data_IF_842661713910
#
_entry.id   IF_842661713910
#
_cell.length_a   1.000
_cell.length_b   1.000
_cell.length_c   1.000
_cell.angle_alpha   90.00
_cell.angle_beta   90.00
_cell.angle_gamma   90.00
#
_symmetry.space_group_name_H-M   'P 1'
#
loop_
_entity.id
_entity.type
_entity.pdbx_description
1 polymer ?
#
# COMPACT_ATOMS: atom_id res chain seq x y z
N UNK A 1 2.47 34.66 84.68
CA UNK A 1 3.19 33.50 83.67
C UNK A 1 2.06 34.27 82.96
N UNK A 2 2.91 34.79 81.44
CA UNK A 2 2.27 34.49 80.26
C UNK A 2 0.79 34.54 79.94
N UNK A 3 0.74 35.07 78.44
CA UNK A 3 -0.92 35.41 78.06
C UNK A 3 -1.43 34.94 77.01
N UNK A 4 -2.36 34.78 76.68
CA UNK A 4 -3.65 34.31 75.50
C UNK A 4 -3.17 35.12 74.43
N UNK A 5 -2.34 34.99 73.22
CA UNK A 5 -2.30 35.92 72.00
C UNK A 5 -3.08 35.25 70.89
N UNK A 6 -4.18 36.07 71.09
CA UNK A 6 -5.42 36.57 70.20
C UNK A 6 -4.00 36.88 68.29
N UNK A 7 -4.85 36.01 66.95
CA UNK A 7 -4.17 36.80 65.49
C UNK A 7 -5.21 36.21 65.19
N UNK A 8 -5.75 37.75 64.66
CA UNK A 8 -6.82 37.71 63.64
C UNK A 8 -6.63 37.58 62.23
N UNK A 9 -7.47 37.00 61.73
CA UNK A 9 -7.38 36.34 59.99
C UNK A 9 -7.25 37.60 59.39
N UNK A 10 -6.62 37.76 58.31
CA UNK A 10 -6.34 38.80 57.19
C UNK A 10 -6.83 37.75 55.78
N UNK A 11 -8.36 38.15 55.54
CA UNK A 11 -8.36 37.81 54.53
C UNK A 11 -8.38 38.90 53.30
N UNK A 12 -6.94 38.36 52.83
CA UNK A 12 -6.57 39.07 51.51
C UNK A 12 -7.25 38.55 50.34
N UNK A 13 -8.66 39.76 49.88
CA UNK A 13 -8.85 39.36 48.81
C UNK A 13 -8.50 39.90 47.69
N UNK A 14 -7.76 38.52 46.86
CA UNK A 14 -6.85 38.69 45.40
C UNK A 14 -8.36 39.19 44.46
N UNK A 15 -8.45 40.03 43.71
CA UNK A 15 -9.29 40.49 42.48
C UNK A 15 -8.22 40.02 41.36
N UNK A 16 -8.82 38.75 40.50
CA UNK A 16 -8.19 38.60 39.61
C UNK A 16 -8.99 38.64 38.16
N UNK A 17 -8.55 40.57 38.00
CA UNK A 17 -8.98 40.45 36.66
C UNK A 17 -9.65 39.36 35.77
N UNK A 18 -10.41 38.87 35.34
CA UNK A 18 -11.02 37.92 34.47
C UNK A 18 -10.57 38.65 33.22
N UNK A 19 -9.71 38.23 32.00
CA UNK A 19 -9.33 38.79 30.92
C UNK A 19 -11.04 38.11 30.46
N UNK A 20 -11.59 39.18 29.83
CA UNK A 20 -13.00 38.54 29.09
C UNK A 20 -11.95 37.75 27.69
N UNK A 21 -12.34 36.35 27.57
CA UNK A 21 -12.17 35.85 26.26
C UNK A 21 -13.40 36.13 25.27
N UNK A 22 -12.81 37.32 24.54
CA UNK A 22 -13.32 36.99 23.33
C UNK A 22 -13.66 36.11 22.43
N UNK A 23 -15.23 35.20 22.32
CA UNK A 23 -15.39 34.10 21.78
C UNK A 23 -15.12 34.68 20.42
N UNK A 24 -14.54 33.69 19.53
CA UNK A 24 -14.18 33.97 17.70
C UNK A 24 -14.80 33.39 17.18
N UNK A 25 -15.78 34.04 16.39
CA UNK A 25 -16.27 33.35 15.67
C UNK A 25 -16.54 31.97 15.31
N UNK A 26 -17.60 31.12 15.92
CA UNK A 26 -17.65 29.86 15.14
C UNK A 26 -16.84 30.01 13.21
N UNK A 27 -16.10 28.62 13.11
CA UNK A 27 -15.40 28.33 11.93
C UNK A 27 -15.95 27.62 11.48
N UNK A 28 -16.52 28.72 10.08
CA UNK A 28 -17.82 28.40 9.20
C UNK A 28 -17.11 26.33 9.50
N UNK A 29 -18.80 25.69 9.28
CA UNK A 29 -18.52 23.57 9.32
C UNK A 29 -17.45 23.78 8.43
N UNK A 30 -16.50 22.70 8.29
CA UNK A 30 -15.90 22.20 7.49
C UNK A 30 -16.25 22.07 6.08
N UNK A 31 -15.95 22.46 5.22
CA UNK A 31 -16.70 22.20 3.75
C UNK A 31 -16.69 20.60 3.54
N UNK A 32 -17.64 19.83 3.37
CA UNK A 32 -18.05 18.56 3.32
C UNK A 32 -17.00 17.86 2.13
N UNK A 33 -15.93 17.40 2.24
CA UNK A 33 -15.11 16.60 1.61
C UNK A 33 -15.68 15.70 0.17
N UNK A 34 -14.92 16.31 -0.90
CA UNK A 34 -16.35 15.35 -2.37
C UNK A 34 -15.93 14.22 -2.07
N UNK A 35 -17.44 13.34 -2.28
CA UNK A 35 -17.34 11.84 -2.29
C UNK A 35 -16.28 11.32 -3.33
N UNK A 36 -15.43 9.85 -2.92
CA UNK A 36 -14.79 9.73 -4.28
C UNK A 36 -15.16 9.13 -5.21
N UNK A 37 -16.99 8.25 -5.23
CA UNK A 37 -17.47 7.43 -5.75
C UNK A 37 -18.66 8.92 -6.23
N UNK A 38 -18.93 9.12 -7.51
CA UNK A 38 -20.50 9.81 -8.40
C UNK A 38 -21.03 8.87 -9.70
N UNK A 39 -22.22 9.23 -9.49
CA UNK A 39 -22.91 8.54 -10.61
C UNK A 39 -22.42 9.12 -12.15
N UNK A 40 -22.57 10.61 -11.66
CA UNK A 40 -21.71 11.59 -13.24
C UNK A 40 -20.75 10.77 -13.85
N UNK A 41 -19.95 10.34 -13.14
CA UNK A 41 -18.21 9.45 -13.83
C UNK A 41 -18.97 8.06 -14.06
N UNK A 42 -19.46 7.45 -13.25
CA UNK A 42 -19.99 6.28 -13.87
C UNK A 42 -21.21 5.90 -15.58
N UNK A 43 -21.89 7.43 -15.13
CA UNK A 43 -22.62 7.86 -16.43
C UNK A 43 -21.81 7.42 -17.68
N UNK A 44 -20.56 9.12 -17.68
CA UNK A 44 -20.20 9.36 -18.56
C UNK A 44 -19.06 8.13 -19.13
N UNK A 45 -18.08 7.62 -18.37
CA UNK A 45 -17.33 6.11 -18.77
C UNK A 45 -18.32 5.45 -19.60
N UNK A 46 -19.65 4.85 -19.11
CA UNK A 46 -20.30 3.81 -19.58
C UNK A 46 -21.34 4.14 -20.61
N UNK A 47 -21.37 5.80 -20.78
CA UNK A 47 -22.03 6.20 -22.28
C UNK A 47 -20.92 6.71 -23.44
N UNK A 48 -19.86 6.32 -23.16
CA UNK A 48 -18.40 6.44 -24.19
C UNK A 48 -17.89 4.99 -24.80
N UNK A 49 -18.56 5.05 -26.45
CA UNK A 49 -18.25 3.97 -27.00
C UNK A 49 -16.49 3.40 -26.61
N UNK A 50 -16.14 4.03 -26.63
CA UNK A 50 -14.31 3.95 -26.80
C UNK A 50 -13.98 3.87 -25.52
N UNK A 51 -14.49 3.72 -24.30
CA UNK A 51 -13.84 3.34 -22.88
C UNK A 51 -13.28 2.30 -23.10
N UNK A 52 -13.84 0.86 -23.38
CA UNK A 52 -12.98 -0.29 -23.20
C UNK A 52 -13.23 -0.98 -21.61
N UNK A 53 -13.97 -0.20 -21.04
CA UNK A 53 -13.57 -0.82 -19.33
C UNK A 53 -15.85 0.00 -18.83
N UNK A 54 -15.95 -0.62 -18.09
CA UNK A 54 -17.33 -0.46 -17.32
C UNK A 54 -17.22 0.06 -15.98
N UNK A 55 -17.26 1.23 -15.63
CA UNK A 55 -17.71 2.03 -14.52
C UNK A 55 -18.99 1.03 -13.43
N UNK A 56 -18.75 1.69 -12.05
CA UNK A 56 -19.49 0.88 -11.43
C UNK A 56 -19.69 2.00 -9.81
N UNK A 57 -20.23 1.79 -9.15
CA UNK A 57 -20.77 2.20 -7.58
C UNK A 57 -19.86 1.11 -6.89
N UNK A 58 -18.25 1.06 -6.23
CA UNK A 58 -17.38 -0.23 -5.61
C UNK A 58 -18.21 0.17 -4.70
N UNK A 59 -18.88 -0.73 -4.04
CA UNK A 59 -18.93 -1.02 -2.51
C UNK A 59 -18.19 -0.38 -1.40
N UNK A 60 -17.14 -1.16 -1.81
CA UNK A 60 -15.92 -0.83 -0.87
C UNK A 60 -15.71 0.67 -0.55
N UNK A 61 -16.09 1.60 -1.87
CA UNK A 61 -15.69 2.92 -1.78
C UNK A 61 -17.13 3.85 -1.64
N UNK A 62 -18.15 3.42 -1.28
CA UNK A 62 -19.59 4.20 -1.16
C UNK A 62 -19.28 5.11 -0.07
N UNK A 63 -18.50 5.03 0.82
CA UNK A 63 -18.30 5.93 1.88
C UNK A 63 -17.32 6.65 1.76
N UNK A 64 -16.72 6.63 1.36
CA UNK A 64 -15.19 7.41 1.21
C UNK A 64 -15.46 8.58 0.23
N UNK A 65 -14.80 9.92 1.15
CA UNK A 65 -14.22 10.65 0.37
C UNK A 65 -13.05 10.53 -0.20
N UNK A 66 -12.84 11.85 -1.10
CA UNK A 66 -11.40 11.80 -2.10
C UNK A 66 -10.29 11.93 -1.64
N UNK A 67 -10.25 12.25 -0.09
CA UNK A 67 -9.15 12.62 0.81
C UNK A 67 -8.97 11.04 1.58
N UNK A 68 -9.94 10.24 1.96
CA UNK A 68 -9.92 8.96 2.22
C UNK A 68 -9.37 8.37 0.77
N UNK A 69 -9.38 8.20 0.19
CA UNK A 69 -9.37 7.29 -1.20
C UNK A 69 -7.55 7.35 -1.49
N UNK A 70 -7.68 8.95 -1.01
CA UNK A 70 -6.25 9.16 -1.23
C UNK A 70 -5.08 8.85 -0.74
N UNK A 71 -6.13 8.20 0.60
CA UNK A 71 -5.00 7.32 1.62
C UNK A 71 -4.53 6.12 1.62
N UNK A 72 -4.79 5.79 0.28
CA UNK A 72 -5.01 4.25 -0.04
C UNK A 72 -3.86 4.23 -1.31
N UNK A 73 -3.70 5.27 -1.68
CA UNK A 73 -2.46 6.09 -3.08
C UNK A 73 -1.41 6.07 -2.67
N UNK A 74 -0.01 4.81 -1.94
CA UNK A 74 0.63 4.58 -0.71
C UNK A 74 1.84 4.88 -1.53
N UNK A 75 2.12 5.28 -3.18
CA UNK A 75 3.45 5.36 -3.53
C UNK A 75 4.06 6.64 -3.54
N UNK A 76 4.87 6.95 -2.95
CA UNK A 76 6.04 8.26 -2.92
C UNK A 76 6.65 8.38 -4.60
N UNK A 77 7.21 9.22 -5.21
CA UNK A 77 7.79 9.48 -6.20
C UNK A 77 8.89 9.47 -5.93
N UNK A 78 10.28 9.01 -6.12
CA UNK A 78 12.20 8.76 -5.63
C UNK A 78 12.34 9.96 -5.97
N UNK A 79 12.94 10.28 -4.76
CA UNK A 79 14.25 11.46 -4.49
C UNK A 79 14.85 11.70 -5.49
N UNK A 80 15.05 12.73 -5.53
CA UNK A 80 16.28 13.63 -6.94
C UNK A 80 17.41 12.86 -6.89
N UNK A 81 17.93 11.84 -6.39
CA UNK A 81 19.05 11.22 -5.90
C UNK A 81 19.03 9.59 -5.82
N UNK A 82 17.55 9.39 -6.23
CA UNK A 82 17.73 8.06 -5.73
C UNK A 82 18.70 7.13 -6.36
N UNK A 83 19.29 5.89 -6.25
CA UNK A 83 20.49 4.69 -6.53
C UNK A 83 19.57 4.38 -7.47
N UNK A 84 20.43 4.29 -9.44
CA UNK A 84 19.49 4.07 -10.01
C UNK A 84 19.37 2.39 -10.42
N UNK A 85 18.19 2.41 -10.32
CA UNK A 85 17.87 0.27 -10.34
C UNK A 85 18.72 0.17 -11.59
N UNK A 86 19.08 -1.24 -11.61
CA UNK A 86 19.55 -1.70 -12.80
C UNK A 86 18.64 -1.76 -14.13
N UNK A 87 18.76 -1.46 -14.85
CA UNK A 87 17.52 -1.51 -16.34
C UNK A 87 17.77 -3.36 -16.85
N UNK A 88 16.89 -4.07 -16.48
CA UNK A 88 17.10 -5.77 -17.34
C UNK A 88 16.53 -5.57 -18.41
N UNK A 89 16.96 -5.58 -19.58
CA UNK A 89 16.33 -5.73 -21.02
C UNK A 89 16.60 -7.09 -21.36
N UNK A 90 15.45 -7.66 -22.23
CA UNK A 90 15.77 -8.91 -22.79
C UNK A 90 15.89 -8.77 -24.82
N UNK A 91 16.29 -9.31 -25.56
CA UNK A 91 16.07 -9.04 -26.59
C UNK A 91 14.63 -9.83 -27.29
N UNK A 92 14.36 -8.65 -28.42
CA UNK A 92 13.05 -9.20 -29.14
C UNK A 92 12.94 -10.43 -29.80
N UNK A 93 13.78 -11.40 -29.54
CA UNK A 93 14.13 -13.06 -30.13
C UNK A 93 13.56 -14.10 -29.81
N UNK A 94 12.61 -13.88 -28.44
CA UNK A 94 11.97 -14.50 -27.48
C UNK A 94 10.94 -14.27 -27.79
N UNK A 95 10.05 -15.49 -28.25
CA UNK A 95 8.74 -15.43 -29.50
C UNK A 95 7.93 -14.88 -27.69
N UNK A 96 7.27 -14.18 -27.37
CA UNK A 96 6.55 -13.93 -26.29
C UNK A 96 5.09 -14.56 -26.66
N UNK A 97 4.09 -15.41 -26.22
CA UNK A 97 2.55 -15.88 -26.31
C UNK A 97 1.79 -14.48 -26.31
N UNK A 98 0.77 -14.32 -27.55
CA UNK A 98 -0.23 -13.06 -27.15
C UNK A 98 -0.52 -12.92 -26.24
N UNK A 99 -1.41 -13.79 -24.91
CA UNK A 99 -1.71 -13.66 -23.84
C UNK A 99 -0.79 -14.89 -23.11
N UNK A 100 -0.72 -13.78 -21.53
CA UNK A 100 0.11 -14.60 -20.50
C UNK A 100 -1.02 -14.67 -19.20
N UNK A 101 -0.65 -15.44 -18.56
CA UNK A 101 -1.44 -15.24 -17.13
C UNK A 101 -0.64 -16.13 -16.40
N UNK A 102 0.21 -15.74 -15.21
CA UNK A 102 1.30 -16.14 -14.08
C UNK A 102 0.52 -17.43 -13.16
N UNK A 103 -0.98 -17.18 -13.19
CA UNK A 103 -1.80 -18.13 -12.52
C UNK A 103 -2.04 -19.58 -13.32
N UNK A 104 -1.74 -19.22 -14.71
CA UNK A 104 -1.57 -20.45 -15.38
C UNK A 104 -0.43 -21.50 -15.61
N UNK A 105 0.59 -20.33 -15.64
CA UNK A 105 2.11 -20.73 -15.97
C UNK A 105 2.91 -21.05 -14.58
N UNK A 106 2.32 -20.98 -13.32
CA UNK A 106 2.76 -21.83 -12.00
C UNK A 106 1.57 -21.89 -11.50
N UNK A 107 0.44 -23.21 -11.66
CA UNK A 107 -0.60 -23.42 -11.00
C UNK A 107 -0.52 -23.86 -9.80
N UNK A 108 0.88 -24.42 -9.29
CA UNK A 108 0.82 -24.85 -8.09
C UNK A 108 1.67 -23.48 -7.27
N UNK A 109 2.24 -22.57 -7.66
CA UNK A 109 1.79 -21.24 -6.91
C UNK A 109 0.72 -20.50 -6.38
N UNK A 110 -0.24 -21.00 -5.24
CA UNK A 110 -1.21 -20.53 -4.82
C UNK A 110 -0.91 -18.53 -4.28
N UNK A 111 0.19 -18.30 -3.92
CA UNK A 111 0.57 -17.10 -3.50
C UNK A 111 -0.07 -16.27 -5.03
N UNK A 112 -0.07 -16.44 -5.86
CA UNK A 112 -0.04 -15.38 -7.50
C UNK A 112 -1.18 -15.22 -7.52
N UNK A 113 -2.25 -15.87 -7.08
CA UNK A 113 -3.68 -15.39 -6.88
C UNK A 113 -3.91 -15.29 -6.34
N UNK A 114 -3.76 -15.14 -4.90
CA UNK A 114 -3.66 -14.19 -3.59
C UNK A 114 -3.63 -12.72 -3.96
N UNK A 115 -5.03 -12.12 -3.26
CA UNK A 115 -5.84 -10.62 -3.21
C UNK A 115 -5.13 -10.18 -1.33
N UNK A 116 -4.67 -9.20 -1.39
CA UNK A 116 -4.40 -9.14 -0.31
C UNK A 116 -5.38 -7.72 -0.02
N UNK A 117 -5.18 -6.95 1.24
CA UNK A 117 -6.01 -5.27 1.69
C UNK A 117 -5.70 -4.50 2.18
N UNK A 118 -4.51 -3.83 2.07
CA UNK A 118 -4.33 -3.18 2.21
C UNK A 118 -4.64 -2.16 3.63
N UNK A 119 -6.25 -2.17 3.72
CA UNK A 119 -7.06 -1.61 4.96
C UNK A 119 -6.98 -0.20 4.20
N UNK A 120 -7.34 0.78 5.60
CA UNK A 120 -6.86 2.38 5.29
C UNK A 120 -5.88 2.98 5.06
N UNK A 121 -4.61 2.26 5.24
CA UNK A 121 -3.07 2.47 5.52
C UNK A 121 -2.48 2.73 3.79
N UNK A 122 -1.79 3.30 3.67
CA UNK A 122 -1.28 3.87 2.36
C UNK A 122 0.09 2.79 2.19
N UNK A 123 -0.27 1.89 1.81
CA UNK A 123 0.81 0.47 2.20
C UNK A 123 0.99 0.16 1.22
N UNK A 124 0.72 0.08 -0.46
CA UNK A 124 0.42 -0.52 -1.38
C UNK A 124 2.18 -0.52 -1.90
N UNK A 125 2.58 0.57 -1.53
CA UNK A 125 4.49 -0.16 -1.79
C UNK A 125 4.80 -1.22 -1.13
N UNK A 126 4.45 -1.62 -0.31
CA UNK A 126 4.94 -2.53 0.66
C UNK A 126 4.54 -3.77 0.54
N UNK A 127 3.33 -3.91 0.12
CA UNK A 127 2.31 -4.86 -0.39
C UNK A 127 2.36 -5.16 -1.78
N UNK A 128 2.70 -4.79 -2.90
CA UNK A 128 3.14 -5.16 -4.12
C UNK A 128 4.89 -5.65 -4.27
N UNK A 129 5.29 -5.41 -3.17
CA UNK A 129 6.58 -5.38 -3.27
C UNK A 129 6.82 -7.07 -3.03
N UNK A 130 6.30 -7.32 -1.30
CA UNK A 130 6.05 -8.37 -0.66
C UNK A 130 5.20 -9.71 -1.35
N UNK A 131 4.50 -9.03 -1.95
CA UNK A 131 3.41 -10.13 -2.86
C UNK A 131 3.82 -10.58 -4.41
N UNK A 132 5.05 -9.73 -4.68
CA UNK A 132 5.56 -10.09 -5.93
C UNK A 132 6.66 -10.88 -5.27
N UNK A 133 7.40 -10.64 -4.20
CA UNK A 133 8.43 -11.62 -3.61
C UNK A 133 8.08 -13.19 -3.26
N UNK A 134 7.13 -12.99 -2.50
CA UNK A 134 6.23 -14.61 -2.39
C UNK A 134 5.97 -15.51 -3.24
N UNK A 135 5.59 -14.41 -5.03
CA UNK A 135 4.89 -15.25 -6.11
C UNK A 135 6.79 -15.93 -6.27
N UNK A 136 7.77 -14.93 -6.57
CA UNK A 136 8.49 -15.30 -6.51
C UNK A 136 9.72 -16.41 -5.82
N UNK A 137 9.56 -16.68 -4.59
CA UNK A 137 9.99 -17.91 -4.35
C UNK A 137 9.14 -19.15 -4.22
N UNK A 138 7.91 -18.90 -5.07
CA UNK A 138 7.19 -19.97 -5.36
C UNK A 138 7.99 -20.92 -6.43
N UNK A 139 7.81 -19.54 -7.43
CA UNK A 139 8.39 -19.97 -8.66
C UNK A 139 10.18 -20.40 -9.70
N UNK A 140 10.78 -19.72 -8.16
CA UNK A 140 12.17 -19.89 -8.28
C UNK A 140 12.93 -21.42 -8.02
N UNK A 141 11.80 -20.92 -6.46
CA UNK A 141 12.43 -22.38 -5.72
C UNK A 141 11.81 -23.07 -5.33
N UNK A 142 10.37 -23.24 -5.81
CA UNK A 142 9.21 -24.07 -5.17
C UNK A 142 9.09 -23.60 -3.69
N UNK A 143 8.75 -22.85 -2.75
CA UNK A 143 9.00 -22.18 -1.76
C UNK A 143 7.47 -21.76 -1.96
N UNK A 144 6.13 -22.33 -1.41
CA UNK A 144 5.38 -21.63 -0.96
C UNK A 144 4.63 -21.05 -0.09
N UNK A 145 5.16 -20.19 0.40
CA UNK A 145 5.51 -18.83 1.20
C UNK A 145 4.76 -17.58 1.53
N UNK A 146 4.06 -17.01 1.76
CA UNK A 146 3.60 -15.52 2.46
C UNK A 146 4.73 -14.95 3.18
N UNK A 147 5.22 -14.03 2.96
CA UNK A 147 5.95 -13.16 3.46
C UNK A 147 5.35 -11.86 4.15
N UNK A 148 5.84 -11.22 4.63
CA UNK A 148 5.39 -10.28 5.91
C UNK A 148 5.38 -8.95 5.31
N UNK A 149 4.17 -8.28 5.20
CA UNK A 149 3.99 -6.66 4.89
C UNK A 149 3.93 -5.86 6.12
N UNK A 150 4.14 -6.64 7.02
CA UNK A 150 4.10 -5.51 8.19
C UNK A 150 5.13 -5.34 9.07
N UNK A 151 6.44 -6.63 8.80
CA UNK A 151 7.57 -6.57 8.65
C UNK A 151 8.00 -5.37 7.85
N UNK A 152 7.80 -5.23 6.62
CA UNK A 152 8.42 -4.18 5.45
C UNK A 152 7.93 -2.83 6.49
N UNK A 153 6.73 -3.09 6.33
CA UNK A 153 6.07 -1.37 7.27
C UNK A 153 6.41 -0.90 8.34
N UNK A 154 6.55 -1.61 9.17
CA UNK A 154 7.28 -1.27 10.55
C UNK A 154 8.43 -1.32 10.85
N UNK A 155 9.60 -2.32 10.33
CA UNK A 155 10.84 -2.31 10.30
C UNK A 155 11.85 -1.52 9.12
N UNK A 156 11.10 -1.40 7.88
CA UNK A 156 12.23 -0.54 6.94
C UNK A 156 12.15 0.54 7.44
N UNK A 157 11.65 1.37 7.80
CA UNK A 157 11.44 2.76 8.94
C UNK A 157 11.61 3.68 7.60
N UNK A 158 12.29 4.98 7.74
CA UNK A 158 12.98 5.87 6.95
C UNK A 158 13.28 5.70 5.51
N UNK A 159 14.29 4.44 5.57
CA UNK A 159 14.31 3.81 4.46
C UNK A 159 13.29 3.66 3.11
N UNK A 160 11.89 2.88 3.41
CA UNK A 160 10.87 3.33 2.77
C UNK A 160 9.94 3.88 2.68
N UNK A 161 10.55 5.07 3.81
CA UNK A 161 9.41 5.86 3.58
C UNK A 161 8.48 5.94 5.01
N UNK A 162 7.42 6.41 4.64
CA UNK A 162 6.64 6.66 6.13
C UNK A 162 5.19 5.87 6.45
N UNK A 163 5.74 4.58 6.03
CA UNK A 163 4.71 3.55 6.37
C UNK A 163 3.55 3.59 5.75
N UNK A 164 2.19 4.07 6.52
CA UNK A 164 0.85 4.43 5.75
C UNK A 164 1.23 5.37 4.94
N UNK A 165 1.76 6.40 5.47
CA UNK A 165 1.93 7.67 5.05
C UNK A 165 2.43 7.79 3.68
N UNK A 166 3.00 6.67 3.08
CA UNK A 166 3.38 6.48 1.92
C UNK A 166 4.64 5.87 1.66
N UNK A 167 5.79 5.13 0.76
CA UNK A 167 6.91 4.87 0.79
C UNK A 167 7.55 4.20 -0.77
N UNK A 168 8.58 4.31 -1.15
CA UNK A 168 9.03 4.01 -2.21
C UNK A 168 9.38 2.66 -2.53
N UNK A 169 8.36 1.91 -3.67
CA UNK A 169 8.58 0.58 -3.84
C UNK A 169 9.71 -0.05 -4.29
N UNK A 170 11.26 0.37 -4.84
CA UNK A 170 12.37 0.34 -4.84
C UNK A 170 13.18 0.01 -3.38
N UNK A 171 12.77 0.76 -2.47
CA UNK A 171 13.39 0.92 -1.62
C UNK A 171 13.03 -0.42 -0.77
N UNK A 172 11.79 -0.79 -0.27
CA UNK A 172 11.26 -2.55 -0.41
C UNK A 172 12.36 -3.16 -0.38
N UNK A 173 12.33 -3.53 -1.91
CA UNK A 173 13.17 -4.75 -2.74
C UNK A 173 14.45 -4.17 -2.16
N UNK A 174 14.97 -3.23 -1.86
CA UNK A 174 16.58 -2.76 -1.25
C UNK A 174 16.43 -3.55 -0.29
N UNK A 175 15.81 -2.52 1.20
CA UNK A 175 15.50 -3.76 2.48
C UNK A 175 15.23 -5.13 2.15
N UNK A 176 14.80 -5.98 1.09
CA UNK A 176 14.48 -6.87 1.11
C UNK A 176 16.25 -7.95 0.87
N UNK A 177 17.10 -6.72 0.29
CA UNK A 177 18.61 -7.37 -0.06
C UNK A 177 19.39 -7.12 1.30
N UNK A 178 19.22 -6.33 1.90
CA UNK A 178 19.84 -5.92 2.93
C UNK A 178 19.74 -6.56 4.11
N UNK A 179 18.09 -6.71 4.29
CA UNK A 179 17.53 -7.21 5.81
C UNK A 179 16.73 -8.30 5.92
N UNK A 180 16.09 -8.53 4.78
CA UNK A 180 15.14 -9.66 4.02
C UNK A 180 13.83 -9.26 4.59
N UNK A 181 13.05 -10.58 4.67
CA UNK A 181 11.68 -10.48 5.46
C UNK A 181 11.22 -11.42 5.99
N UNK A 182 10.75 -11.26 6.83
CA UNK A 182 10.35 -12.65 7.66
C UNK A 182 8.62 -12.96 6.56
N UNK A 183 8.42 -14.48 7.30
CA UNK A 183 6.62 -15.16 7.07
C UNK A 183 5.84 -14.48 7.93
N UNK A 184 4.69 -14.45 7.38
CA UNK A 184 3.12 -13.89 8.03
C UNK A 184 2.02 -14.47 9.42
N UNK A 185 3.38 -15.69 9.41
CA UNK A 185 2.69 -16.29 10.41
C UNK A 185 1.92 -15.96 11.73
N UNK A 186 2.72 -15.07 12.45
CA UNK A 186 1.86 -14.58 14.15
C UNK A 186 1.33 -13.33 13.83
N UNK A 187 1.49 -12.26 12.65
CA UNK A 187 1.02 -11.16 13.10
C UNK A 187 -0.21 -11.06 12.08
N UNK A 188 -0.71 -11.92 11.06
CA UNK A 188 -2.72 -12.17 10.82
C UNK A 188 -3.53 -12.13 12.06
N UNK A 189 -2.86 -11.97 13.53
CA UNK A 189 -4.13 -11.91 14.65
C UNK A 189 -4.14 -10.85 15.12
N UNK A 190 -3.21 -10.04 14.90
CA UNK A 190 -3.32 -8.90 15.82
C UNK A 190 -4.66 -7.92 15.17
N UNK A 191 -5.13 -7.87 16.21
CA UNK A 191 -6.81 -7.39 16.81
C UNK A 191 -6.78 -5.71 17.17
N UNK A 192 -5.92 -5.49 18.09
CA UNK A 192 -6.12 -4.41 18.60
C UNK A 192 -4.77 -3.65 19.20
N UNK A 193 -4.37 -2.17 20.06
CA UNK A 193 -3.42 -1.95 20.65
C UNK A 193 -2.79 -0.71 19.53
N UNK A 194 -1.94 0.54 20.12
CA UNK A 194 -1.30 1.66 19.90
C UNK A 194 -0.04 1.31 18.90
N UNK A 195 -0.15 1.53 17.59
CA UNK A 195 0.95 2.32 16.86
C UNK A 195 0.66 3.15 16.39
N UNK A 196 1.45 4.39 16.41
CA UNK A 196 1.50 6.03 16.36
C UNK A 196 2.62 6.18 15.17
N UNK A 197 2.42 7.33 13.99
CA UNK A 197 3.13 8.22 13.64
C UNK A 197 1.71 9.53 13.27
N UNK A 198 2.38 10.38 13.83
CA UNK A 198 1.68 11.99 14.42
C UNK A 198 1.21 12.77 12.89
N UNK A 199 1.94 13.27 12.00
CA UNK A 199 1.96 14.43 10.95
C UNK A 199 2.40 14.13 10.12
N UNK A 200 1.82 14.90 8.67
CA UNK A 200 2.49 15.48 7.46
C UNK A 200 1.30 15.13 6.15
N UNK A 201 2.18 15.90 5.19
CA UNK A 201 1.14 16.55 3.85
C UNK A 201 1.83 15.65 2.48
N UNK A 202 0.91 15.64 1.50
CA UNK A 202 1.72 15.10 0.03
C UNK A 202 1.44 13.89 -0.76
N UNK A 203 0.20 13.39 -0.62
CA UNK A 203 -0.47 13.03 -2.67
C UNK A 203 0.79 12.19 -3.38
N UNK A 204 0.31 11.51 -3.64
CA UNK A 204 1.38 9.77 -4.26
C UNK A 204 0.61 9.22 -5.29
N UNK A 205 1.37 8.40 -5.77
CA UNK A 205 0.35 6.86 -6.54
C UNK A 205 0.40 5.80 -5.96
N UNK A 206 0.07 4.87 -6.97
CA UNK A 206 -0.48 3.73 -6.21
C UNK A 206 0.69 2.23 -7.25
N UNK A 207 1.07 1.20 -6.17
CA UNK A 207 1.80 0.16 -6.68
C UNK A 207 0.76 -1.00 -6.49
N UNK A 208 1.08 -1.96 -7.57
CA UNK A 208 -0.23 -3.37 -8.04
C UNK A 208 0.79 -3.94 -8.60
N UNK A 209 0.51 -5.47 -8.24
CA UNK A 209 1.38 -6.67 -8.80
C UNK A 209 0.85 -6.67 -10.15
N UNK A 210 2.11 -6.70 -10.93
CA UNK A 210 1.67 -7.05 -12.62
C UNK A 210 1.93 -8.77 -12.68
N UNK A 211 0.83 -9.71 -13.18
CA UNK A 211 0.59 -10.81 -13.28
C UNK A 211 0.88 -11.42 -14.57
N UNK A 212 0.17 -10.56 -15.52
CA UNK A 212 0.04 -11.28 -16.92
C UNK A 212 -0.16 -9.68 -17.91
N UNK A 213 -0.88 -10.42 -18.88
CA UNK A 213 -1.02 -9.57 -20.54
C UNK A 213 -1.89 -10.20 -21.21
N UNK A 214 -2.67 -9.46 -22.11
CA UNK A 214 -3.12 -10.11 -22.95
C UNK A 214 -4.03 -8.88 -24.06
N UNK A 215 -5.03 -9.33 -24.85
CA UNK A 215 -5.70 -8.44 -25.77
C UNK A 215 -7.15 -8.59 -25.52
N UNK A 216 -8.12 -7.58 -25.19
CA UNK A 216 -9.43 -7.86 -25.18
C UNK A 216 -10.40 -8.48 -26.66
N UNK A 217 -11.35 -9.08 -25.99
CA UNK A 217 -12.21 -9.36 -26.87
C UNK A 217 -12.56 -7.67 -28.07
N UNK A 218 -12.67 -7.06 -27.83
CA UNK A 218 -12.54 -5.23 -28.26
C UNK A 218 -11.24 -5.05 -28.83
N UNK A 219 -9.87 -6.09 -28.85
CA UNK A 219 -9.07 -5.82 -29.57
C UNK A 219 -7.77 -4.81 -28.69
N UNK A 220 -8.54 -4.34 -27.65
CA UNK A 220 -7.50 -3.17 -27.13
C UNK A 220 -6.10 -4.18 -25.96
N UNK A 221 -4.79 -3.98 -25.94
CA UNK A 221 -3.63 -4.23 -25.54
C UNK A 221 -3.54 -4.14 -23.98
N UNK A 222 -3.68 -5.22 -22.86
CA UNK A 222 -3.99 -4.78 -21.69
C UNK A 222 -2.71 -5.40 -20.71
N UNK A 223 -2.31 -5.03 -19.98
CA UNK A 223 -1.86 -5.82 -19.02
C UNK A 223 -2.74 -5.88 -17.53
N UNK A 224 -2.32 -7.29 -17.16
CA UNK A 224 -3.39 -8.07 -16.16
C UNK A 224 -2.59 -7.58 -14.64
N UNK A 225 -3.43 -7.20 -13.73
CA UNK A 225 -2.65 -6.77 -12.50
C UNK A 225 -3.63 -7.62 -11.50
N UNK A 226 -3.02 -7.71 -10.12
CA UNK A 226 -3.60 -7.94 -8.99
C UNK A 226 -3.55 -6.50 -7.85
N UNK A 227 -4.54 -6.19 -7.72
CA UNK A 227 -4.88 -4.97 -6.59
C UNK A 227 -5.01 -5.29 -5.12
N UNK A 228 -4.24 -4.42 -4.21
CA UNK A 228 -4.97 -5.12 -2.47
C UNK A 228 -5.85 -4.27 -2.38
N UNK A 229 -7.12 -3.95 -2.45
CA UNK A 229 -8.02 -3.92 -2.20
C UNK A 229 -9.34 -4.97 -1.80
N UNK A 230 -9.17 -5.82 -1.44
CA UNK A 230 -9.93 -7.49 -1.52
C UNK A 230 -10.38 -7.45 -2.43
N UNK A 231 -10.82 -8.91 -2.49
CA UNK A 231 -11.42 -9.78 -3.69
C UNK A 231 -12.91 -8.89 -4.07
N UNK A 232 -13.68 -8.37 -3.31
CA UNK A 232 -14.52 -7.36 -3.99
C UNK A 232 -14.93 -5.99 -4.93
N UNK A 233 -13.08 -5.75 -5.00
CA UNK A 233 -13.23 -4.99 -5.72
C UNK A 233 -12.54 -4.79 -6.95
N UNK A 234 -12.86 -4.65 -8.21
CA UNK A 234 -12.84 -4.71 -9.25
C UNK A 234 -13.31 -6.11 -10.14
N UNK A 235 -12.60 -6.84 -10.72
CA UNK A 235 -12.39 -8.35 -11.50
C UNK A 235 -12.03 -8.97 -10.26
N UNK A 236 -12.65 -9.29 -8.87
CA UNK A 236 -11.90 -10.16 -8.29
C UNK A 236 -10.87 -9.83 -7.16
N UNK A 237 -10.61 -8.59 -7.28
CA UNK A 237 -9.31 -8.39 -6.81
C UNK A 237 -8.57 -7.94 -8.01
N UNK A 238 -8.58 -8.06 -9.15
CA UNK A 238 -8.00 -7.97 -10.67
C UNK A 238 -8.25 -6.98 -11.12
N UNK A 239 -7.70 -6.29 -11.80
CA UNK A 239 -7.96 -5.22 -12.94
C UNK A 239 -6.77 -4.82 -14.37
N UNK A 240 -7.07 -4.83 -15.50
CA UNK A 240 -6.71 -5.01 -16.46
C UNK A 240 -6.04 -3.24 -16.89
N UNK A 241 -5.38 -2.82 -17.67
CA UNK A 241 -5.27 -1.02 -17.81
C UNK A 241 -4.22 -1.38 -19.12
N UNK A 242 -4.58 -0.80 -19.77
CA UNK A 242 -4.02 -0.14 -21.57
C UNK A 242 -2.31 -0.43 -21.05
N UNK A 243 -2.18 -1.10 -22.30
CA UNK A 243 -0.72 -1.78 -22.45
C UNK A 243 0.01 -1.17 -23.31
N UNK A 244 1.45 -0.53 -23.91
CA UNK A 244 2.05 -0.19 -25.02
C UNK A 244 1.87 1.40 -25.16
N UNK A 245 1.04 2.33 -24.27
CA UNK A 245 0.75 3.93 -24.21
C UNK A 245 1.27 4.10 -23.05
N UNK A 246 2.04 3.11 -21.65
CA UNK A 246 2.82 3.88 -20.53
C UNK A 246 1.33 4.56 -20.05
N UNK A 247 0.08 3.82 -19.79
CA UNK A 247 -1.04 4.39 -19.25
C UNK A 247 -0.88 4.37 -17.64
N UNK A 248 -1.05 6.03 -17.72
CA UNK A 248 -0.89 6.65 -15.97
C UNK A 248 0.81 6.01 -15.79
N UNK A 249 1.36 6.08 -16.52
CA UNK A 249 3.28 5.78 -16.09
C UNK A 249 3.55 4.41 -15.60
N UNK A 250 2.13 3.34 -15.62
CA UNK A 250 2.34 1.91 -15.45
C UNK A 250 3.26 0.93 -15.95
N UNK A 251 4.28 1.62 -16.96
CA UNK A 251 5.41 0.94 -17.90
C UNK A 251 6.74 1.51 -17.23
N UNK A 252 6.95 2.98 -16.06
CA UNK A 252 7.75 3.45 -15.86
C UNK A 252 8.61 3.14 -14.74
N UNK A 253 7.67 2.81 -13.69
CA UNK A 253 8.64 2.34 -12.37
C UNK A 253 8.54 0.87 -11.72
N UNK A 254 8.78 -0.56 -13.25
CA UNK A 254 8.27 -1.72 -12.94
C UNK A 254 9.97 -2.06 -12.41
N UNK A 255 9.79 -2.57 -10.53
CA UNK A 255 11.05 -3.28 -9.96
C UNK A 255 10.62 -4.57 -9.82
N UNK A 256 11.85 -5.21 -9.69
CA UNK A 256 11.51 -6.50 -9.33
C UNK A 256 12.79 -6.94 -8.87
N UNK A 257 13.30 -8.48 -7.85
CA UNK A 257 14.27 -9.25 -7.37
C UNK A 257 13.86 -10.35 -7.85
N UNK A 258 15.31 -11.19 -7.38
CA UNK A 258 15.54 -12.93 -7.56
C UNK A 258 15.89 -12.99 -6.10
N UNK A 259 14.82 -14.14 -5.67
CA UNK A 259 15.38 -14.71 -4.27
C UNK A 259 16.42 -15.34 -4.29
N UNK A 260 17.19 -15.52 -2.81
CA UNK A 260 18.53 -16.08 -2.55
C UNK A 260 18.45 -17.25 -1.88
N UNK A 261 18.71 -18.49 -2.32
CA UNK A 261 18.89 -19.50 -1.55
C UNK A 261 20.14 -19.53 -0.33
N UNK A 262 20.92 -18.14 -0.16
CA UNK A 262 21.62 -18.50 0.79
C UNK A 262 21.47 -18.52 2.29
N UNK A 263 20.02 -17.73 2.47
CA UNK A 263 19.33 -17.36 3.73
C UNK A 263 18.28 -18.45 3.99
N UNK A 264 17.59 -19.43 2.66
CA UNK A 264 16.82 -20.36 2.92
C UNK A 264 17.48 -21.32 3.89
N UNK A 265 17.25 -21.58 5.44
CA UNK A 265 17.81 -22.13 6.26
C UNK A 265 17.22 -23.64 6.24
N UNK A 266 17.81 -25.37 5.44
CA UNK A 266 16.94 -25.91 5.17
C UNK A 266 16.19 -26.64 7.02
N UNK A 267 15.07 -26.78 6.77
CA UNK A 267 13.94 -27.04 7.83
C UNK A 267 13.56 -28.15 7.84
N UNK A 268 14.48 -29.33 7.83
CA UNK A 268 13.73 -30.55 7.62
C UNK A 268 14.17 -30.96 9.37
N UNK A 269 13.61 -30.20 10.48
CA UNK A 269 13.41 -29.99 11.72
C UNK A 269 13.24 -29.05 12.46
N UNK A 270 12.12 -28.43 12.93
CA UNK A 270 12.25 -27.77 14.49
C UNK A 270 11.87 -26.42 14.14
N UNK A 271 10.61 -25.78 13.95
CA UNK A 271 10.08 -24.61 13.76
C UNK A 271 10.61 -23.63 14.57
N UNK A 272 11.46 -22.78 13.27
CA UNK A 272 11.89 -21.25 13.58
C UNK A 272 11.40 -20.60 12.67
N UNK A 273 11.14 -19.05 13.53
CA UNK A 273 10.79 -17.91 12.58
C UNK A 273 11.83 -18.12 11.10
N UNK A 274 10.88 -17.87 9.77
CA UNK A 274 12.77 -17.96 9.07
C UNK A 274 12.18 -16.42 8.54
N UNK A 275 13.58 -15.87 7.56
CA UNK A 275 14.12 -14.94 7.21
C UNK A 275 14.66 -14.75 6.22
N UNK A 276 13.76 -14.34 4.67
CA UNK A 276 13.75 -14.40 3.85
C UNK A 276 14.51 -13.15 2.74
N UNK A 277 15.70 -13.58 2.33
CA UNK A 277 16.13 -12.64 1.36
C UNK A 277 16.30 -12.94 0.10
N UNK A 278 16.58 -11.29 -0.58
CA UNK A 278 16.68 -11.17 -2.02
C UNK A 278 18.00 -11.13 -2.41
#
# INVERSE_FOLDING_TARGET
>A
MIPLHLLTLLLVASFSSCRQVHAVKPVSQPRATPKILQASIVQEVNANPNAGWQAAMNPRFTNFSVAQFKRLLGVKPPPQNSPIIPFKSHTAQIPLPNQFDARTAWPQCSTIGEILDQGHCGSCWAFGAVESLSDRFCIHLNVSTSLSVNDVLACCGFLCGYGCDGGYPYQAWQYFVQHGVVTEEDFAHYKTGVYKHLTGSVMGGHAVKLIGWGRSDEGEDYWLLANQWNKSWGDNGFFKIRRGTNECGIEEDVVAGLPSTKNLVKMYAGGGQYRASV
#
